data_IF_166175377516
#
_entry.id   IF_166175377516
#
_cell.length_a   1.000
_cell.length_b   1.000
_cell.length_c   1.000
_cell.angle_alpha   90.00
_cell.angle_beta   90.00
_cell.angle_gamma   90.00
#
_symmetry.space_group_name_H-M   'P 1'
#
loop_
_entity.id
_entity.type
_entity.pdbx_description
1 polymer ?
#
# COMPACT_ATOMS: atom_id res chain seq x y z
N UNK A 1 -1.12 -10.26 23.66
CA UNK A 1 -2.09 -10.84 22.58
C UNK A 1 -3.17 -10.33 22.87
N UNK A 2 -3.63 -9.36 22.61
CA UNK A 2 -5.33 -8.95 22.58
C UNK A 2 -6.10 -9.21 21.28
N UNK A 3 -6.84 -10.30 21.45
CA UNK A 3 -7.65 -10.91 20.33
C UNK A 3 -9.07 -9.90 20.23
N UNK A 4 -9.05 -9.09 20.11
CA UNK A 4 -10.09 -7.82 19.66
C UNK A 4 -11.04 -8.60 18.12
N UNK A 5 -9.68 -9.69 17.50
CA UNK A 5 -10.62 -9.77 16.33
C UNK A 5 -12.08 -10.77 15.85
N UNK A 6 -12.48 -11.27 16.99
CA UNK A 6 -13.28 -12.38 17.08
C UNK A 6 -14.81 -11.55 17.14
N UNK A 7 -15.30 -10.44 17.84
CA UNK A 7 -16.18 -9.99 17.55
C UNK A 7 -16.37 -8.42 16.54
N UNK A 8 -15.49 -8.35 15.64
CA UNK A 8 -15.20 -7.37 14.63
C UNK A 8 -16.12 -7.67 13.45
N UNK A 9 -16.87 -7.09 12.73
CA UNK A 9 -17.35 -7.35 11.30
C UNK A 9 -17.35 -6.36 10.32
N UNK A 10 -16.93 -7.25 8.67
CA UNK A 10 -16.99 -6.26 8.35
C UNK A 10 -17.68 -5.11 7.71
N UNK A 11 -17.26 -4.38 6.82
CA UNK A 11 -17.98 -3.24 6.34
C UNK A 11 -18.14 -3.44 4.86
N UNK A 12 -19.25 -2.94 4.27
CA UNK A 12 -20.17 -3.19 2.78
C UNK A 12 -18.75 -3.24 1.92
N UNK A 13 -17.97 -2.55 1.94
CA UNK A 13 -16.78 -2.19 1.22
C UNK A 13 -15.95 -3.08 1.23
N UNK A 14 -15.57 -3.61 2.73
CA UNK A 14 -14.75 -4.43 2.71
C UNK A 14 -15.15 -5.99 2.24
N UNK A 15 -16.24 -5.85 2.44
CA UNK A 15 -16.92 -7.31 1.56
C UNK A 15 -16.61 -7.77 0.60
N UNK A 16 -16.74 -6.23 -0.36
CA UNK A 16 -17.04 -6.37 -1.94
C UNK A 16 -15.40 -6.05 -2.04
N UNK A 17 -14.77 -5.43 -1.72
CA UNK A 17 -13.00 -5.69 -2.26
C UNK A 17 -12.72 -7.64 -1.81
N UNK A 18 -12.85 -8.17 -0.57
CA UNK A 18 -12.77 -9.05 -0.45
C UNK A 18 -13.85 -10.41 -1.85
N UNK A 19 -15.06 -10.27 -1.99
CA UNK A 19 -15.04 -10.97 -2.55
C UNK A 19 -15.05 -10.39 -4.40
N UNK A 20 -14.60 -9.77 -4.70
CA UNK A 20 -14.41 -8.83 -6.07
C UNK A 20 -12.64 -10.00 -6.57
N UNK A 21 -11.82 -10.39 -5.60
CA UNK A 21 -10.78 -11.29 -5.86
C UNK A 21 -11.24 -12.71 -6.20
N UNK A 22 -11.17 -13.04 -7.34
CA UNK A 22 -11.36 -14.44 -8.42
C UNK A 22 -10.22 -15.40 -7.31
N UNK A 23 -11.05 -16.03 -6.25
CA UNK A 23 -10.48 -17.61 -5.47
C UNK A 23 -10.81 -18.58 -7.01
N UNK A 24 -9.79 -19.59 -7.22
CA UNK A 24 -9.42 -20.33 -8.31
C UNK A 24 -9.93 -21.87 -7.67
N UNK A 25 -11.36 -22.09 -8.06
CA UNK A 25 -11.94 -23.81 -7.53
C UNK A 25 -10.74 -24.53 -7.36
N UNK A 26 -9.65 -24.79 -8.15
CA UNK A 26 -8.87 -25.75 -8.47
C UNK A 26 -7.33 -24.93 -7.62
N UNK A 27 -7.32 -25.42 -6.11
CA UNK A 27 -6.24 -25.21 -5.35
C UNK A 27 -6.18 -24.89 -4.13
N UNK A 28 -5.12 -24.06 -3.43
CA UNK A 28 -5.46 -23.92 -2.11
C UNK A 28 -6.20 -22.44 -1.92
N UNK A 29 -7.08 -22.20 -0.99
CA UNK A 29 -7.80 -20.90 -1.16
C UNK A 29 -6.81 -19.87 -0.46
N UNK A 30 -5.75 -20.77 0.60
CA UNK A 30 -4.99 -19.61 1.34
C UNK A 30 -3.77 -18.72 0.16
N UNK A 31 -3.38 -19.14 -0.81
CA UNK A 31 -2.62 -18.60 -2.10
C UNK A 31 -3.47 -17.14 -2.10
N UNK A 32 -4.40 -17.57 -1.89
CA UNK A 32 -5.02 -15.99 -2.66
C UNK A 32 -5.17 -15.04 -1.15
N UNK A 33 -4.60 -15.42 0.15
CA UNK A 33 -4.87 -14.50 0.85
C UNK A 33 -4.04 -13.14 0.49
N UNK A 34 -2.80 -12.82 0.33
CA UNK A 34 -1.68 -11.89 0.30
C UNK A 34 -2.52 -10.75 -1.43
N UNK A 35 -3.52 -11.73 -1.93
CA UNK A 35 -4.17 -10.97 -3.31
C UNK A 35 -5.28 -10.17 -2.53
N UNK A 36 -6.26 -11.08 -1.43
CA UNK A 36 -7.38 -10.47 -0.74
C UNK A 36 -7.01 -9.60 -0.08
N UNK A 37 -5.57 -9.61 0.75
CA UNK A 37 -5.49 -8.47 1.78
C UNK A 37 -5.05 -7.09 0.92
N UNK A 38 -4.30 -7.34 -0.21
CA UNK A 38 -4.15 -6.46 -0.90
C UNK A 38 -5.63 -5.30 -1.64
N UNK A 39 -6.20 -5.80 -2.16
CA UNK A 39 -8.05 -6.05 -2.35
C UNK A 39 -8.47 -4.90 -1.12
N UNK A 40 -8.15 -5.06 0.07
CA UNK A 40 -8.51 -4.82 1.11
C UNK A 40 -8.21 -3.10 1.48
N UNK A 41 -6.89 -3.57 1.38
CA UNK A 41 -5.71 -2.20 1.59
C UNK A 41 -6.09 -1.25 0.19
N UNK A 42 -6.33 -1.45 -1.10
CA UNK A 42 -6.26 -0.67 -2.24
C UNK A 42 -7.89 -0.16 -2.31
N UNK A 43 -9.20 -0.94 -1.30
CA UNK A 43 -10.20 0.05 -1.26
C UNK A 43 -10.35 0.89 -0.49
N UNK A 44 -9.62 0.22 0.85
CA UNK A 44 -10.15 1.00 2.57
C UNK A 44 -9.17 1.64 2.51
N UNK A 45 -7.68 1.54 2.46
CA UNK A 45 -6.53 1.93 3.03
C UNK A 45 -5.67 1.09 4.16
N UNK A 46 -6.35 0.17 4.86
CA UNK A 46 -5.81 -0.52 5.63
C UNK A 46 -6.98 -1.68 6.10
N UNK A 47 -6.10 -2.70 6.48
CA UNK A 47 -6.69 -4.05 6.33
C UNK A 47 -6.95 -3.78 8.07
N UNK A 48 -8.71 -3.85 8.41
CA UNK A 48 -9.12 -3.76 9.49
C UNK A 48 -9.28 -4.96 10.25
N UNK A 49 -9.81 -5.19 11.66
CA UNK A 49 -10.01 -6.75 11.95
C UNK A 49 -11.44 -7.13 11.44
N UNK A 50 -12.50 -6.69 11.20
CA UNK A 50 -13.74 -6.92 10.42
C UNK A 50 -13.17 -7.79 8.79
N UNK A 51 -12.33 -6.96 8.13
CA UNK A 51 -12.12 -7.35 7.02
C UNK A 51 -11.10 -8.36 7.02
N UNK A 52 -10.38 -8.49 8.40
CA UNK A 52 -9.14 -9.52 8.08
C UNK A 52 -10.31 -10.94 8.42
N UNK A 53 -11.21 -10.98 9.79
CA UNK A 53 -12.11 -12.19 9.85
C UNK A 53 -12.88 -12.64 9.03
N UNK A 54 -13.35 -11.86 7.97
CA UNK A 54 -14.22 -12.05 6.80
C UNK A 54 -13.29 -12.96 5.84
N UNK A 55 -12.19 -12.16 5.47
CA UNK A 55 -11.30 -12.82 4.56
C UNK A 55 -10.77 -14.02 5.00
N UNK A 56 -10.36 -14.65 6.04
CA UNK A 56 -9.83 -15.34 7.23
C UNK A 56 -11.00 -16.63 6.82
N UNK A 57 -12.38 -16.38 6.97
CA UNK A 57 -13.58 -17.38 7.08
C UNK A 57 -13.52 -17.86 5.61
N UNK A 58 -13.55 -16.99 4.44
CA UNK A 58 -13.39 -17.07 2.95
C UNK A 58 -12.50 -17.93 3.00
N UNK A 59 -10.94 -17.56 2.64
CA UNK A 59 -9.80 -19.02 2.43
C UNK A 59 -9.65 -19.96 3.46
N UNK A 60 -10.80 -19.88 4.57
CA UNK A 60 -10.06 -20.83 5.22
C UNK A 60 -8.73 -21.10 5.57
N UNK A 61 -8.30 -19.68 6.50
CA UNK A 61 -6.90 -19.39 6.95
C UNK A 61 -7.37 -18.71 8.68
N UNK A 62 -6.75 -19.36 9.42
CA UNK A 62 -6.60 -19.35 10.60
C UNK A 62 -6.50 -17.68 11.30
N UNK A 63 -7.25 -16.69 11.52
CA UNK A 63 -6.57 -15.04 11.96
C UNK A 63 -5.63 -15.09 12.11
N UNK A 64 -4.96 -15.52 13.23
CA UNK A 64 -3.62 -15.26 13.46
C UNK A 64 -2.54 -15.57 12.40
N UNK A 65 -2.91 -16.16 11.51
CA UNK A 65 -2.06 -16.19 10.33
C UNK A 65 -2.32 -15.23 9.45
N UNK A 66 -3.88 -14.79 9.08
CA UNK A 66 -3.76 -13.34 8.05
C UNK A 66 -3.55 -12.49 8.70
N UNK A 67 -3.10 -11.89 10.43
CA UNK A 67 -3.05 -11.16 10.59
C UNK A 67 -1.30 -11.24 10.69
N UNK A 68 -0.82 -11.82 10.68
CA UNK A 68 0.71 -12.25 10.47
C UNK A 68 1.23 -11.65 9.08
N UNK A 69 0.23 -12.06 8.55
CA UNK A 69 0.88 -12.18 6.79
C UNK A 69 0.35 -10.30 7.08
N UNK A 70 -0.55 -10.30 7.09
CA UNK A 70 -0.88 -8.42 6.94
C UNK A 70 0.02 -7.77 7.88
N UNK A 71 0.97 -8.15 8.89
CA UNK A 71 1.30 -7.25 9.54
C UNK A 71 2.85 -7.28 9.50
N UNK A 72 3.35 -8.56 8.58
CA UNK A 72 4.61 -8.64 7.76
C UNK A 72 4.80 -7.94 7.04
N UNK A 73 4.13 -7.32 5.74
CA UNK A 73 4.07 -6.93 5.01
C UNK A 73 3.91 -5.44 4.89
N UNK A 74 5.42 -4.12 4.98
CA UNK A 74 5.31 -3.36 5.17
C UNK A 74 4.70 -2.65 4.68
N UNK A 75 3.59 -2.06 2.83
CA UNK A 75 2.70 -2.07 2.35
C UNK A 75 1.24 -2.03 2.56
N UNK A 76 1.39 -3.03 3.59
CA UNK A 76 -0.21 -3.49 4.40
C UNK A 76 -0.49 -2.54 5.49
N UNK A 77 -1.16 -2.38 6.24
CA UNK A 77 -1.60 -1.76 7.44
C UNK A 77 -2.79 -2.51 8.22
N UNK A 78 -2.24 -3.04 8.92
CA UNK A 78 -3.32 -2.81 10.46
C UNK A 78 -3.81 -2.30 11.16
N UNK A 79 -3.71 -0.77 10.91
CA UNK A 79 -3.81 0.31 11.79
C UNK A 79 -4.74 1.55 10.71
N UNK A 80 -5.95 2.10 10.88
CA UNK A 80 -6.22 3.28 10.43
C UNK A 80 -5.02 3.96 9.60
N UNK A 81 -5.63 3.99 8.49
CA UNK A 81 -4.33 5.16 7.39
C UNK A 81 -5.40 6.23 6.94
N UNK A 82 -4.85 7.14 6.69
CA UNK A 82 -5.71 8.17 5.43
C UNK A 82 -5.30 7.31 3.82
N UNK A 83 -6.35 8.21 3.23
CA UNK A 83 -6.97 7.64 2.05
C UNK A 83 -5.55 7.44 1.09
N UNK A 84 -4.43 8.61 1.28
CA UNK A 84 -3.45 8.81 0.46
C UNK A 84 -1.81 8.27 1.22
N UNK A 85 -1.45 7.57 1.03
CA UNK A 85 0.09 6.96 2.02
C UNK A 85 1.37 7.04 0.73
N UNK A 86 2.35 7.79 0.99
CA UNK A 86 3.47 7.99 0.43
C UNK A 86 5.02 7.37 1.68
N UNK A 87 5.16 5.89 0.54
CA UNK A 87 6.20 5.42 0.96
C UNK A 87 7.40 5.63 0.84
N UNK A 88 9.18 6.21 1.11
CA UNK A 88 9.47 6.59 1.10
C UNK A 88 10.59 5.62 1.26
N UNK A 89 11.58 5.18 0.42
CA UNK A 89 12.45 4.06 0.48
C UNK A 89 13.72 4.53 1.46
N UNK A 90 14.15 4.13 2.58
CA UNK A 90 15.19 4.66 3.00
C UNK A 90 16.38 3.38 3.35
N UNK A 91 16.05 2.37 2.49
CA UNK A 91 17.08 1.12 2.67
C UNK A 91 18.54 1.43 1.72
N UNK A 92 19.66 0.83 2.27
CA UNK A 92 21.34 0.93 2.00
C UNK A 92 20.82 1.53 0.43
N UNK A 93 20.45 1.22 -0.67
CA UNK A 93 20.59 1.56 -1.98
C UNK A 93 20.29 2.88 -1.74
N UNK A 94 18.92 3.14 -1.53
CA UNK A 94 18.28 4.95 -1.69
C UNK A 94 19.30 5.67 -0.71
N UNK A 95 19.77 5.64 0.61
CA UNK A 95 20.48 6.12 0.92
C UNK A 95 21.66 6.50 0.68
N UNK A 96 22.80 5.74 0.40
CA UNK A 96 23.76 5.98 -1.03
C UNK A 96 23.34 7.10 -1.62
N UNK A 97 22.08 6.84 -2.22
CA UNK A 97 21.65 7.86 -3.34
C UNK A 97 20.83 9.18 -2.56
N UNK A 98 20.88 8.97 -1.29
CA UNK A 98 20.30 10.55 -1.03
C UNK A 98 19.04 10.03 0.07
N UNK A 99 18.33 9.50 0.30
CA UNK A 99 17.60 9.35 0.76
C UNK A 99 17.33 9.83 2.11
N UNK A 100 18.08 9.94 2.80
CA UNK A 100 18.25 10.78 4.12
C UNK A 100 17.68 12.03 3.93
N UNK A 101 18.47 12.93 2.77
CA UNK A 101 18.01 13.80 2.49
C UNK A 101 16.61 14.32 2.11
N UNK A 102 16.11 12.98 1.18
CA UNK A 102 14.61 13.44 1.03
C UNK A 102 13.75 12.77 2.03
N UNK A 103 14.17 12.16 3.17
CA UNK A 103 13.02 11.87 4.31
C UNK A 103 13.35 13.33 5.09
N UNK A 104 14.63 14.40 4.80
CA UNK A 104 14.17 15.29 5.68
C UNK A 104 13.98 16.64 4.91
N UNK A 105 13.41 16.48 3.28
CA UNK A 105 12.88 17.53 2.81
C UNK A 105 11.42 16.73 3.30
N UNK A 106 10.97 15.73 3.53
CA UNK A 106 9.48 15.19 3.44
C UNK A 106 9.22 15.79 4.95
N UNK A 107 10.36 15.84 6.29
CA UNK A 107 9.82 15.89 7.42
C UNK A 107 9.98 17.53 7.28
N UNK A 108 10.32 17.97 6.21
CA UNK A 108 10.26 19.46 6.52
C UNK A 108 8.97 20.33 5.88
N UNK A 109 8.78 19.27 4.69
CA UNK A 109 7.15 20.22 3.84
C UNK A 109 6.11 19.16 4.42
N UNK A 110 6.03 18.33 5.36
CA UNK A 110 4.69 17.36 5.71
C UNK A 110 4.89 17.27 6.95
N UNK A 111 6.18 17.64 7.95
CA UNK A 111 6.11 16.78 9.60
C UNK A 111 6.28 15.77 9.64
N UNK A 112 6.84 15.26 10.65
CA UNK A 112 7.96 13.76 11.33
C UNK A 112 7.00 12.80 10.87
N UNK A 113 7.61 11.33 10.52
CA UNK A 113 6.84 10.07 10.36
C UNK A 113 5.56 10.30 10.45
N UNK A 114 4.72 9.55 9.93
CA UNK A 114 3.12 9.24 10.35
C UNK A 114 2.04 10.84 10.07
N UNK A 115 2.99 11.83 9.78
CA UNK A 115 2.53 13.44 9.63
C UNK A 115 2.13 13.21 8.07
N UNK A 116 0.96 14.53 7.27
CA UNK A 116 0.81 15.04 6.07
C UNK A 116 0.25 16.25 5.57
N UNK A 117 -0.30 15.99 4.78
CA UNK A 117 -0.34 17.54 4.37
C UNK A 117 -1.80 17.91 4.89
N UNK A 118 -2.50 16.97 4.93
CA UNK A 118 -3.72 17.25 5.68
C UNK A 118 -4.37 15.72 6.08
N UNK A 119 -6.04 15.41 6.60
CA UNK A 119 -6.28 14.58 7.15
C UNK A 119 -6.36 13.22 6.32
N UNK A 120 -6.29 13.09 5.11
CA UNK A 120 -6.06 12.58 3.91
C UNK A 120 -4.74 11.91 3.46
N UNK A 121 -3.76 12.23 4.01
CA UNK A 121 -2.43 12.37 3.25
C UNK A 121 -1.64 11.88 4.79
N UNK A 122 -0.66 10.73 4.53
CA UNK A 122 0.53 10.61 5.63
C UNK A 122 1.79 10.22 4.21
N UNK A 123 2.90 10.23 5.00
CA UNK A 123 4.20 9.60 5.01
C UNK A 123 4.74 8.67 5.49
N UNK A 124 4.94 7.67 5.07
CA UNK A 124 5.93 6.94 6.30
C UNK A 124 7.78 6.46 5.89
N UNK A 125 8.72 6.25 6.09
CA UNK A 125 9.77 5.52 5.98
C UNK A 125 9.72 4.03 5.30
N UNK A 126 10.21 3.11 4.49
CA UNK A 126 10.04 1.72 3.62
C UNK A 126 11.19 1.13 3.25
N UNK A 127 11.14 -0.44 3.77
CA UNK A 127 11.60 -1.26 3.44
C UNK A 127 12.03 -0.72 1.64
N UNK A 128 13.31 -1.90 1.37
CA UNK A 128 13.35 -1.66 -0.40
C UNK A 128 11.92 -1.35 -1.17
N UNK A 129 11.76 -0.95 -1.81
CA UNK A 129 11.11 -1.07 -2.75
C UNK A 129 11.06 -1.85 -4.54
N UNK A 130 12.11 -1.92 -4.51
CA UNK A 130 12.72 -2.78 -5.42
C UNK A 130 13.27 -2.07 -6.83
N UNK A 131 13.42 -0.63 -6.54
CA UNK A 131 13.72 0.16 -7.57
C UNK A 131 14.63 0.77 -7.33
N UNK A 132 16.24 -0.03 -6.78
CA UNK A 132 17.51 0.21 -6.39
C UNK A 132 18.37 0.83 -7.12
N UNK A 133 18.00 0.46 -8.60
CA UNK A 133 19.10 1.05 -9.93
C UNK A 133 18.56 2.59 -10.39
N UNK A 134 17.54 2.99 -9.52
CA UNK A 134 16.56 4.45 -9.67
C UNK A 134 16.53 4.96 -8.43
N UNK A 135 17.11 4.73 -7.81
CA UNK A 135 17.08 5.31 -6.05
C UNK A 135 17.58 6.90 -6.53
N UNK A 136 16.74 7.93 -5.90
CA UNK A 136 16.11 7.47 -4.19
C UNK A 136 15.11 6.56 -4.95
N UNK A 137 13.94 6.21 -4.26
CA UNK A 137 12.42 5.60 -4.42
C UNK A 137 11.53 5.97 -3.51
N UNK A 138 10.24 6.47 -3.89
CA UNK A 138 8.94 6.06 -3.09
C UNK A 138 8.16 5.63 -3.94
N UNK A 139 7.10 5.14 -3.30
CA UNK A 139 5.77 4.75 -3.72
C UNK A 139 4.52 5.04 -2.96
N UNK A 140 3.70 5.76 -3.62
CA UNK A 140 2.24 6.55 -3.55
C UNK A 140 1.15 5.57 -3.66
N UNK A 141 0.49 5.31 -2.64
CA UNK A 141 -1.04 4.23 -2.49
C UNK A 141 -2.11 5.08 -2.43
N UNK A 142 -2.72 5.37 -3.27
CA UNK A 142 -4.16 5.84 -2.77
C UNK A 142 -5.41 4.91 -2.99
N UNK A 143 -5.70 4.65 -1.62
CA UNK A 143 -6.87 3.42 -1.79
C UNK A 143 -8.41 4.35 -2.12
N UNK A 144 -9.05 3.82 -2.57
CA UNK A 144 -10.33 4.18 -2.91
C UNK A 144 -11.33 3.24 -4.04
N UNK A 145 -12.24 3.39 -4.63
CA UNK A 145 -12.89 3.33 -5.67
C UNK A 145 -11.65 2.93 -6.92
N UNK A 146 -11.18 4.53 -6.94
CA UNK A 146 -9.81 4.99 -7.90
C UNK A 146 -9.06 4.72 -7.55
N UNK A 147 -8.45 3.86 -6.99
CA UNK A 147 -7.09 3.38 -5.93
C UNK A 147 -6.13 3.36 -7.11
N UNK A 148 -5.28 3.88 -7.16
CA UNK A 148 -4.06 3.84 -8.03
C UNK A 148 -2.94 4.08 -7.17
N UNK A 149 -1.64 3.43 -7.75
CA UNK A 149 -0.35 3.61 -7.05
C UNK A 149 0.87 4.39 -8.18
N UNK A 150 1.53 4.57 -7.56
CA UNK A 150 2.54 5.76 -8.45
C UNK A 150 3.76 5.52 -8.28
N UNK A 151 4.59 4.83 -8.63
CA UNK A 151 5.93 4.65 -8.05
C UNK A 151 7.04 5.75 -9.17
N UNK A 152 7.62 5.94 -8.03
CA UNK A 152 8.61 7.38 -7.94
C UNK A 152 10.31 6.88 -8.27
N UNK A 153 11.01 6.77 -9.06
CA UNK A 153 12.35 6.75 -9.30
C UNK A 153 13.03 7.08 -10.49
N UNK A 154 13.79 8.33 -9.83
CA UNK A 154 14.48 8.94 -8.48
C UNK A 154 13.19 9.52 -8.27
N UNK A 155 13.34 9.46 -6.75
CA UNK A 155 12.08 10.58 -6.10
C UNK A 155 12.63 11.89 -5.94
N UNK A 156 12.06 12.40 -5.95
CA UNK A 156 11.93 14.19 -5.00
C UNK A 156 10.67 14.57 -3.96
N UNK A 157 10.61 15.32 -3.49
CA UNK A 157 9.90 15.33 -2.32
C UNK A 157 8.51 16.02 -3.12
N UNK A 158 8.66 17.04 -4.21
CA UNK A 158 7.72 17.80 -4.88
C UNK A 158 7.01 16.50 -5.67
N UNK A 159 7.40 16.03 -6.14
CA UNK A 159 6.90 14.35 -7.08
C UNK A 159 6.15 13.90 -6.28
N UNK A 160 6.43 13.15 -5.04
CA UNK A 160 5.98 12.49 -3.55
C UNK A 160 4.90 13.46 -3.48
N UNK A 161 4.73 14.62 -3.08
CA UNK A 161 3.71 16.05 -2.12
C UNK A 161 2.98 15.52 -3.56
N UNK A 162 3.14 16.25 -5.23
CA UNK A 162 2.30 16.11 -5.83
C UNK A 162 1.19 15.24 -6.05
N UNK A 163 2.29 14.07 -5.97
CA UNK A 163 1.79 11.93 -6.05
C UNK A 163 0.06 12.01 -5.02
N UNK A 164 0.27 12.62 -3.56
CA UNK A 164 -0.08 12.20 -2.90
C UNK A 164 -1.59 13.26 -3.26
N UNK A 165 -1.43 14.72 -3.30
CA UNK A 165 -2.68 15.26 -3.75
C UNK A 165 -3.36 15.36 -4.77
N UNK A 166 -2.94 13.95 -5.95
CA UNK A 166 -3.76 13.29 -6.41
C UNK A 166 -3.43 14.51 -7.70
N UNK A 167 -2.58 15.40 -8.16
CA UNK A 167 -2.90 16.01 -9.28
C UNK A 167 -2.69 15.19 -10.56
N UNK A 168 -4.08 15.02 -11.33
CA UNK A 168 -3.83 14.35 -12.66
C UNK A 168 -3.03 14.52 -13.36
N UNK A 169 -1.96 15.43 -13.60
CA UNK A 169 -0.85 15.00 -14.62
C UNK A 169 -0.18 14.02 -14.34
N UNK A 170 0.07 13.46 -13.45
CA UNK A 170 0.87 12.36 -13.19
C UNK A 170 0.22 10.98 -13.84
N UNK A 171 -1.16 10.90 -13.96
CA UNK A 171 -2.04 10.12 -14.38
C UNK A 171 -1.93 9.63 -15.71
N UNK A 172 -1.14 10.44 -16.15
CA UNK A 172 -0.83 9.61 -17.83
C UNK A 172 0.89 9.28 -17.71
N UNK A 173 1.17 8.74 -16.83
CA UNK A 173 2.44 8.44 -16.72
C UNK A 173 2.28 6.61 -16.81
N UNK A 174 0.93 6.48 -16.53
CA UNK A 174 0.82 4.53 -16.42
C UNK A 174 0.64 3.79 -17.32
N UNK A 175 -0.16 5.10 -18.36
CA UNK A 175 0.22 4.09 -19.27
C UNK A 175 1.38 3.54 -20.19
N UNK A 176 2.23 4.17 -20.47
CA UNK A 176 3.64 4.19 -20.70
C UNK A 176 4.11 3.04 -20.00
N UNK A 177 4.42 2.69 -18.51
CA UNK A 177 5.33 1.39 -17.91
C UNK A 177 4.69 0.49 -18.26
N UNK A 178 3.27 0.00 -18.31
CA UNK A 178 2.90 -1.15 -18.70
C UNK A 178 3.04 -1.59 -20.10
N UNK A 179 2.96 -0.96 -20.99
CA UNK A 179 3.06 -1.05 -22.31
C UNK A 179 4.21 -1.60 -23.02
N UNK A 180 5.35 -1.48 -22.13
CA UNK A 180 6.56 -1.72 -22.03
C UNK A 180 7.10 -3.81 -22.10
N UNK A 181 6.23 -3.52 -20.71
CA UNK A 181 6.33 -5.51 -20.38
C UNK A 181 5.06 -6.62 -20.97
N UNK A 182 4.15 -6.01 -21.70
CA UNK A 182 2.82 -6.35 -22.34
C UNK A 182 3.47 -6.89 -23.88
N UNK A 183 4.43 -7.12 -24.07
CA UNK A 183 4.44 -7.73 -25.77
C UNK A 183 5.97 -8.95 -25.35
N UNK A 184 5.42 -9.79 -25.39
CA UNK A 184 5.73 -11.25 -25.68
C UNK A 184 6.05 -10.95 -26.96
N UNK A 185 7.28 -11.47 -27.99
CA UNK A 185 7.73 -11.73 -29.39
C UNK A 185 9.24 -12.63 -29.00
#
# INVERSE_FOLDING_TARGET
>A
MDLHFTGATPTAEEIAAVDGVAVAPAGSKRAHLLPVLRAIQDRVGWVSPGALNYASRKLDVPPAEAFGVADFYALLSTRPQPAAVAHVCDDIACKVKGADRLCAEMETMHGPEGSGLDRNTTWHRSPCLGLCERAPAALVLVAGERHYEQALAPATAEQITAALQGDGALRRHRALLFRRWASPD
#
